data_IF_831811959293
#
_entry.id   IF_831811959293
#
_cell.length_a   1.000
_cell.length_b   1.000
_cell.length_c   1.000
_cell.angle_alpha   90.00
_cell.angle_beta   90.00
_cell.angle_gamma   90.00
#
_symmetry.space_group_name_H-M   'P 1'
#
loop_
_entity.id
_entity.type
_entity.pdbx_description
1 polymer ?
#
# COMPACT_ATOMS: atom_id res chain seq x y z
N UNK A 1 -31.95 -24.08 23.25
CA UNK A 1 -30.85 -24.13 23.94
C UNK A 1 -30.45 -22.91 23.80
N UNK A 2 -30.36 -21.92 24.57
CA UNK A 2 -29.94 -20.86 24.82
C UNK A 2 -28.15 -20.63 24.64
N UNK A 3 -27.93 -20.51 23.53
CA UNK A 3 -26.21 -19.69 23.31
C UNK A 3 -25.90 -18.98 23.93
N UNK A 4 -24.43 -19.50 25.06
CA UNK A 4 -23.83 -18.29 26.08
C UNK A 4 -23.72 -17.07 25.36
N UNK A 5 -23.25 -16.04 26.29
CA UNK A 5 -23.59 -14.51 25.50
C UNK A 5 -21.59 -14.88 24.31
N UNK A 6 -20.73 -15.70 24.73
CA UNK A 6 -19.47 -15.58 23.99
C UNK A 6 -19.64 -16.66 22.74
N UNK A 7 -20.21 -17.54 22.44
CA UNK A 7 -20.41 -18.59 21.41
C UNK A 7 -20.90 -17.29 20.55
N UNK A 8 -22.50 -16.59 21.03
CA UNK A 8 -22.50 -15.61 20.20
C UNK A 8 -21.86 -14.21 19.45
N UNK A 9 -21.42 -14.07 20.48
CA UNK A 9 -19.97 -12.45 19.88
C UNK A 9 -19.31 -14.10 19.29
N UNK A 10 -18.85 -15.01 19.27
CA UNK A 10 -18.15 -15.78 18.58
C UNK A 10 -18.42 -15.78 16.85
N UNK A 11 -20.60 -16.66 17.06
CA UNK A 11 -20.80 -16.62 15.64
C UNK A 11 -20.65 -15.21 15.02
N UNK A 12 -21.02 -14.18 15.53
CA UNK A 12 -21.21 -12.76 15.32
C UNK A 12 -19.91 -12.12 14.63
N UNK A 13 -18.57 -12.76 15.04
CA UNK A 13 -17.38 -12.06 14.40
C UNK A 13 -17.08 -12.91 13.36
N UNK A 14 -17.59 -14.28 13.06
CA UNK A 14 -17.47 -15.56 12.05
C UNK A 14 -18.31 -15.02 10.83
N UNK A 15 -19.85 -14.53 11.34
CA UNK A 15 -20.87 -14.06 10.19
C UNK A 15 -20.24 -12.45 9.85
N UNK A 16 -19.40 -11.99 10.71
CA UNK A 16 -18.99 -10.63 10.28
C UNK A 16 -18.03 -10.64 9.29
N UNK A 17 -16.33 -11.59 9.45
CA UNK A 17 -15.73 -12.03 8.23
C UNK A 17 -16.43 -12.57 7.00
N UNK A 18 -17.16 -13.28 7.25
CA UNK A 18 -18.19 -14.00 6.15
C UNK A 18 -18.55 -13.71 5.28
N UNK A 19 -19.29 -12.21 5.55
CA UNK A 19 -20.26 -11.68 4.64
C UNK A 19 -19.21 -10.89 2.95
N UNK A 20 -18.24 -10.56 3.36
CA UNK A 20 -17.81 -10.72 1.82
C UNK A 20 -17.75 -11.83 0.93
N UNK A 21 -17.10 -12.83 1.46
CA UNK A 21 -17.69 -14.23 0.66
C UNK A 21 -18.44 -14.18 0.37
N UNK A 22 -19.45 -13.71 0.90
CA UNK A 22 -20.86 -14.30 0.27
C UNK A 22 -21.55 -13.13 -0.62
N UNK A 23 -21.21 -11.99 -0.57
CA UNK A 23 -21.60 -10.65 -1.70
C UNK A 23 -20.58 -11.10 -2.87
N UNK A 24 -19.58 -11.76 -2.94
CA UNK A 24 -18.39 -12.21 -4.13
C UNK A 24 -19.01 -13.51 -4.89
N UNK A 25 -19.17 -14.09 -3.96
CA UNK A 25 -20.12 -15.62 -4.59
C UNK A 25 -21.39 -15.49 -5.52
N UNK A 26 -22.01 -14.54 -4.77
CA UNK A 26 -23.46 -14.58 -5.53
C UNK A 26 -23.50 -13.73 -7.13
N UNK A 27 -22.24 -12.77 -7.38
CA UNK A 27 -22.18 -12.63 -8.48
C UNK A 27 -21.66 -13.42 -9.34
N UNK A 28 -20.70 -14.21 -9.01
CA UNK A 28 -20.04 -14.85 -9.94
C UNK A 28 -21.19 -16.16 -10.18
N UNK A 29 -22.41 -16.47 -9.47
CA UNK A 29 -23.25 -17.71 -9.84
C UNK A 29 -24.13 -16.93 -11.23
N UNK A 30 -24.37 -15.88 -11.12
CA UNK A 30 -25.76 -15.65 -12.26
C UNK A 30 -25.03 -15.93 -13.49
N UNK A 31 -23.43 -15.46 -13.87
CA UNK A 31 -22.55 -15.41 -14.62
C UNK A 31 -21.98 -16.50 -15.32
N UNK A 32 -22.21 -17.81 -14.33
CA UNK A 32 -22.19 -19.16 -14.68
C UNK A 32 -22.89 -20.24 -15.14
N UNK A 33 -24.14 -19.65 -14.66
CA UNK A 33 -25.72 -20.32 -15.31
C UNK A 33 -25.72 -20.23 -16.43
N UNK A 34 -25.36 -19.60 -17.41
CA UNK A 34 -25.36 -19.67 -19.23
C UNK A 34 -24.74 -20.67 -19.38
N UNK A 35 -23.15 -21.56 -19.46
CA UNK A 35 -22.34 -21.91 -19.78
C UNK A 35 -22.78 -23.06 -19.22
N UNK A 36 -22.99 -24.12 -20.59
CA UNK A 36 -23.55 -25.18 -20.84
C UNK A 36 -22.19 -26.26 -20.97
N UNK A 37 -21.20 -26.25 -19.91
CA UNK A 37 -19.87 -26.48 -19.53
C UNK A 37 -19.96 -27.58 -17.80
N UNK A 38 -20.83 -28.60 -17.77
CA UNK A 38 -20.73 -29.17 -16.68
C UNK A 38 -20.85 -30.70 -16.74
N UNK A 39 -19.68 -31.87 -17.25
CA UNK A 39 -19.62 -32.49 -16.77
C UNK A 39 -18.71 -33.09 -15.89
N UNK A 40 -17.52 -32.41 -15.72
CA UNK A 40 -15.92 -32.36 -15.31
C UNK A 40 -15.35 -31.71 -14.06
N UNK A 41 -16.63 -30.71 -13.49
CA UNK A 41 -15.81 -29.45 -12.77
C UNK A 41 -16.21 -29.78 -11.00
N UNK A 42 -17.00 -31.15 -10.66
CA UNK A 42 -17.96 -31.32 -9.53
C UNK A 42 -16.94 -31.47 -8.27
N UNK A 43 -15.17 -31.89 -8.54
CA UNK A 43 -13.78 -32.36 -7.52
C UNK A 43 -13.99 -30.90 -6.49
N UNK A 44 -14.17 -29.22 -6.57
CA UNK A 44 -13.46 -28.61 -6.43
C UNK A 44 -14.54 -27.44 -5.22
N UNK A 45 -15.68 -28.05 -4.93
CA UNK A 45 -16.39 -27.40 -3.91
C UNK A 45 -16.44 -28.69 -2.70
N UNK A 46 -16.01 -28.45 -2.24
CA UNK A 46 -15.64 -28.59 -0.93
C UNK A 46 -15.75 -27.75 0.47
N UNK A 47 -17.17 -27.66 1.15
CA UNK A 47 -17.18 -26.57 2.05
C UNK A 47 -17.51 -27.40 3.38
N UNK A 48 -16.55 -27.96 3.60
CA UNK A 48 -15.89 -28.80 4.70
C UNK A 48 -15.21 -27.48 5.96
N UNK A 49 -15.95 -27.25 6.54
CA UNK A 49 -14.80 -26.43 7.65
C UNK A 49 -14.13 -27.34 8.12
N UNK A 50 -13.04 -27.17 8.19
CA UNK A 50 -11.61 -27.69 8.84
C UNK A 50 -11.19 -26.82 9.83
N UNK A 51 -11.70 -27.50 11.01
CA UNK A 51 -11.73 -26.60 12.24
C UNK A 51 -10.48 -26.55 12.68
N UNK A 52 -9.70 -27.65 12.28
CA UNK A 52 -7.99 -27.99 12.55
C UNK A 52 -7.17 -26.81 12.38
N UNK A 53 -7.36 -27.13 10.85
CA UNK A 53 -6.56 -26.19 10.04
C UNK A 53 -6.99 -24.36 10.33
N UNK A 54 -8.27 -24.34 10.86
CA UNK A 54 -8.84 -23.32 11.30
C UNK A 54 -7.82 -22.61 12.44
N UNK A 55 -7.83 -23.85 13.81
CA UNK A 55 -7.11 -23.56 14.70
C UNK A 55 -5.52 -23.58 14.25
N UNK A 56 -4.54 -24.00 13.43
CA UNK A 56 -3.44 -23.52 13.07
C UNK A 56 -3.38 -22.21 12.62
N UNK A 57 -4.43 -21.91 11.69
CA UNK A 57 -4.22 -20.63 11.38
C UNK A 57 -4.19 -19.43 12.75
N UNK A 58 -4.97 -19.78 13.56
CA UNK A 58 -4.85 -19.12 14.69
C UNK A 58 -3.71 -19.08 15.53
N UNK A 59 -3.03 -20.48 15.95
CA UNK A 59 -1.79 -20.45 16.28
C UNK A 59 -0.53 -19.79 15.91
N UNK A 60 -1.10 -19.77 14.22
CA UNK A 60 0.43 -19.18 13.51
C UNK A 60 0.51 -17.55 13.41
N UNK A 61 -0.54 -16.91 13.25
CA UNK A 61 -1.14 -15.92 13.83
C UNK A 61 -0.73 -15.42 15.20
N UNK A 62 -0.56 -15.91 16.06
CA UNK A 62 -0.27 -15.93 17.38
C UNK A 62 1.39 -16.14 17.68
N UNK A 63 1.89 -16.63 17.08
CA UNK A 63 3.29 -17.25 16.85
C UNK A 63 3.53 -15.96 16.29
N UNK A 64 3.47 -15.22 15.16
CA UNK A 64 3.67 -14.16 14.27
C UNK A 64 4.19 -12.88 15.24
N UNK A 65 2.87 -12.77 16.13
CA UNK A 65 2.64 -11.56 16.79
C UNK A 65 3.83 -11.29 17.92
N UNK A 66 4.18 -12.80 18.58
CA UNK A 66 5.05 -12.93 19.28
C UNK A 66 6.52 -13.17 19.11
N UNK A 67 6.78 -13.52 17.76
CA UNK A 67 8.01 -13.97 16.96
C UNK A 67 9.17 -12.67 17.66
N UNK A 68 10.21 -13.01 17.99
CA UNK A 68 11.18 -11.62 18.35
C UNK A 68 11.82 -11.92 17.34
N UNK A 69 12.49 -13.08 17.08
CA UNK A 69 13.63 -12.78 16.36
C UNK A 69 13.52 -14.23 15.36
N UNK A 70 14.18 -14.01 14.33
CA UNK A 70 14.70 -15.13 13.29
C UNK A 70 15.93 -15.17 13.17
N UNK A 71 16.24 -16.38 12.77
CA UNK A 71 17.67 -17.02 12.09
C UNK A 71 18.25 -16.28 13.69
N UNK A 72 18.22 -16.18 14.75
CA UNK A 72 19.23 -15.20 15.75
C UNK A 72 19.32 -13.79 15.53
N UNK A 73 18.41 -13.09 14.76
CA UNK A 73 18.30 -11.71 14.14
C UNK A 73 16.93 -11.45 14.76
N UNK A 74 17.12 -10.01 15.44
CA UNK A 74 16.14 -9.34 15.85
C UNK A 74 15.35 -9.20 14.88
N UNK A 75 14.26 -9.43 15.08
CA UNK A 75 12.95 -8.44 14.60
C UNK A 75 12.25 -7.45 14.74
N UNK A 76 12.50 -6.22 13.88
CA UNK A 76 12.49 -4.70 14.48
C UNK A 76 11.04 -4.00 14.42
N UNK A 77 10.58 -3.53 14.38
CA UNK A 77 9.25 -2.79 14.05
C UNK A 77 9.71 -1.87 12.71
N UNK A 78 9.16 -2.42 11.87
CA UNK A 78 8.97 -1.53 10.03
C UNK A 78 8.28 0.01 10.83
N UNK A 79 9.12 1.00 10.36
CA UNK A 79 8.72 2.22 10.36
C UNK A 79 10.10 3.43 9.58
N UNK A 80 9.46 3.86 9.16
CA UNK A 80 10.09 5.05 8.00
C UNK A 80 10.73 5.85 9.06
N UNK A 81 12.15 6.58 8.71
CA UNK A 81 12.56 7.52 9.27
C UNK A 81 13.19 8.51 8.23
N UNK A 82 12.68 10.14 8.96
CA UNK A 82 13.14 11.09 7.52
C UNK A 82 12.47 10.75 6.34
N UNK A 83 10.92 10.24 6.15
CA UNK A 83 9.86 9.32 5.30
C UNK A 83 10.65 8.74 4.29
N UNK A 84 11.72 8.15 4.92
CA UNK A 84 12.55 6.86 4.10
C UNK A 84 12.06 5.61 4.55
N UNK A 85 11.65 4.54 3.94
CA UNK A 85 11.47 3.28 4.24
C UNK A 85 12.17 2.45 4.02
N UNK A 86 13.53 1.73 4.70
CA UNK A 86 14.72 0.80 4.01
C UNK A 86 14.18 -0.51 4.45
N UNK A 87 14.35 -1.07 3.68
CA UNK A 87 14.57 -2.76 3.93
C UNK A 87 15.14 -3.19 2.78
N UNK A 88 16.57 -4.45 3.93
CA UNK A 88 17.64 -4.87 3.87
C UNK A 88 17.72 -6.22 4.03
N UNK A 89 18.62 -7.07 3.26
CA UNK A 89 18.68 -8.42 2.94
C UNK A 89 18.47 -9.22 4.24
N UNK A 90 18.06 -9.92 4.82
CA UNK A 90 18.38 -10.65 5.86
C UNK A 90 17.98 -9.70 7.20
N UNK A 91 17.13 -8.45 7.05
CA UNK A 91 16.84 -7.75 8.13
C UNK A 91 15.24 -7.78 8.23
N UNK A 92 14.98 -8.38 9.42
CA UNK A 92 13.49 -8.92 9.59
C UNK A 92 12.82 -7.73 10.07
N UNK A 93 11.78 -6.98 9.39
CA UNK A 93 11.06 -6.16 9.51
C UNK A 93 9.32 -6.24 10.31
N UNK A 94 9.02 -6.10 11.05
CA UNK A 94 7.56 -6.39 11.30
C UNK A 94 6.33 -4.95 11.41
N UNK A 95 5.31 -5.51 11.14
CA UNK A 95 3.88 -5.12 10.15
C UNK A 95 2.98 -5.35 10.56
N UNK A 96 2.22 -4.65 11.15
CA UNK A 96 0.93 -5.14 11.33
C UNK A 96 -0.42 -4.46 9.77
N UNK A 97 -0.51 -5.29 9.18
CA UNK A 97 -1.92 -5.00 7.92
C UNK A 97 -2.98 -4.38 8.63
N UNK A 98 -4.21 -3.84 7.63
CA UNK A 98 -5.17 -3.05 7.65
C UNK A 98 -6.10 -3.66 8.30
N UNK A 99 -6.09 -5.26 8.41
CA UNK A 99 -6.99 -5.98 9.35
C UNK A 99 -6.17 -6.74 10.15
N UNK A 100 -5.09 -5.98 11.02
CA UNK A 100 -4.37 -6.51 12.08
C UNK A 100 -3.60 -7.67 12.29
N UNK A 101 -3.28 -8.13 10.83
CA UNK A 101 -2.40 -9.65 10.80
C UNK A 101 -1.10 -8.79 10.86
N UNK A 102 -0.07 -9.58 11.64
CA UNK A 102 1.48 -9.31 11.71
C UNK A 102 2.25 -10.10 10.35
N UNK A 103 2.98 -9.38 9.41
CA UNK A 103 3.54 -9.58 8.85
C UNK A 103 4.78 -9.30 9.37
N UNK A 104 5.94 -10.32 8.80
CA UNK A 104 7.18 -9.73 8.86
C UNK A 104 7.70 -9.67 7.49
N UNK A 105 8.49 -8.92 6.94
CA UNK A 105 9.25 -8.76 5.90
C UNK A 105 10.34 -8.58 5.71
N UNK A 106 11.32 -8.92 4.70
CA UNK A 106 12.52 -8.71 4.27
C UNK A 106 12.96 -8.46 3.01
N UNK A 107 13.66 -8.20 2.81
CA UNK A 107 13.86 -7.66 1.14
C UNK A 107 15.41 -9.16 0.70
N UNK A 108 15.03 -9.31 -0.85
CA UNK A 108 15.45 -10.28 -1.30
C UNK A 108 16.50 -9.02 -2.61
N UNK A 109 17.32 -10.18 -2.81
CA UNK A 109 18.64 -9.09 -4.02
C UNK A 109 17.90 -8.86 -5.01
N UNK A 110 17.13 -8.69 -5.25
CA UNK A 110 16.23 -8.25 -6.74
C UNK A 110 15.13 -6.72 -6.70
N UNK A 111 15.05 -6.60 -4.88
CA UNK A 111 14.41 -5.32 -4.58
C UNK A 111 13.00 -5.56 -4.52
N UNK A 112 13.20 -7.21 -4.58
CA UNK A 112 11.49 -7.73 -3.83
C UNK A 112 11.45 -7.41 -1.90
N UNK A 113 10.29 -7.12 -2.11
CA UNK A 113 9.80 -7.10 -0.44
C UNK A 113 8.82 -8.46 -0.13
N UNK A 114 9.52 -8.97 0.73
CA UNK A 114 8.36 -10.28 1.01
C UNK A 114 8.52 -10.98 2.68
N UNK A 115 7.42 -11.69 2.80
CA UNK A 115 7.77 -12.70 3.63
C UNK A 115 8.79 -13.90 4.09
N UNK A 116 9.36 -14.13 4.51
CA UNK A 116 10.30 -15.36 4.96
C UNK A 116 9.70 -16.42 5.40
N UNK A 117 8.67 -17.22 4.86
CA UNK A 117 8.29 -18.18 5.01
C UNK A 117 8.80 -19.54 6.13
N UNK A 118 9.53 -19.54 4.81
CA UNK A 118 10.70 -20.73 5.21
C UNK A 118 11.59 -20.46 6.55
N UNK A 119 12.29 -19.30 6.58
CA UNK A 119 12.94 -18.95 7.97
C UNK A 119 12.16 -18.52 9.04
N UNK A 120 11.17 -18.55 9.12
CA UNK A 120 10.18 -18.72 10.35
C UNK A 120 10.00 -19.96 11.21
N UNK A 121 9.21 -21.16 10.14
CA UNK A 121 8.83 -22.32 10.88
C UNK A 121 8.33 -22.50 9.57
N UNK A 122 9.06 -24.09 9.67
CA UNK A 122 9.08 -25.01 8.22
C UNK A 122 6.54 -25.08 8.38
N UNK A 123 6.62 -25.35 7.23
CA UNK A 123 5.38 -25.21 6.88
C UNK A 123 4.31 -23.95 7.47
N UNK A 124 4.88 -23.22 7.56
CA UNK A 124 3.95 -21.78 8.25
C UNK A 124 2.80 -21.54 7.13
N UNK A 125 1.74 -21.46 7.63
CA UNK A 125 0.55 -21.27 6.89
C UNK A 125 -0.23 -20.22 7.37
N UNK A 126 -1.14 -19.09 6.39
CA UNK A 126 -1.79 -18.26 7.18
C UNK A 126 -3.04 -19.23 5.96
N UNK A 127 -4.72 -18.45 6.86
CA UNK A 127 -5.22 -18.17 6.19
C UNK A 127 -5.51 -17.35 4.62
N UNK A 128 -6.50 -17.61 3.53
CA UNK A 128 -5.55 -17.41 2.15
C UNK A 128 -5.83 -16.20 2.71
N UNK A 129 -6.91 -15.22 3.12
CA UNK A 129 -7.28 -13.97 3.14
C UNK A 129 -6.33 -13.09 4.37
N UNK A 130 -5.49 -13.97 5.37
CA UNK A 130 -4.60 -13.17 5.74
C UNK A 130 -3.32 -13.05 4.57
N UNK A 131 -2.58 -14.58 4.05
CA UNK A 131 -1.70 -14.33 3.51
C UNK A 131 -1.75 -13.26 1.78
N UNK A 132 -2.97 -13.23 1.52
CA UNK A 132 -3.19 -12.49 0.23
C UNK A 132 -3.10 -10.49 0.68
N UNK A 133 -3.46 -10.27 2.19
CA UNK A 133 -3.29 -9.13 2.54
C UNK A 133 -1.98 -8.78 3.33
N UNK A 134 -0.77 -9.78 3.54
CA UNK A 134 0.21 -9.85 3.65
C UNK A 134 0.71 -9.66 2.22
N UNK A 135 1.05 -10.50 1.61
CA UNK A 135 1.26 -10.27 -0.29
C UNK A 135 0.94 -8.84 -0.41
N UNK A 136 -0.28 -8.49 -0.64
CA UNK A 136 -0.40 -7.09 -1.26
C UNK A 136 0.35 -6.49 -0.31
N UNK A 137 0.46 -5.98 0.63
CA UNK A 137 1.54 -5.21 1.63
C UNK A 137 2.58 -4.55 1.09
N UNK A 138 3.40 -6.09 0.76
CA UNK A 138 4.93 -6.14 0.35
C UNK A 138 5.03 -6.23 -1.33
N UNK A 139 3.70 -6.62 -1.90
CA UNK A 139 3.97 -5.99 -3.56
C UNK A 139 3.69 -4.30 -3.58
N UNK A 140 2.96 -3.34 -2.69
CA UNK A 140 3.38 -2.22 -2.70
C UNK A 140 4.76 -1.87 -2.28
N UNK A 141 5.03 -2.39 -1.59
CA UNK A 141 6.45 -2.07 -0.87
C UNK A 141 7.60 -2.76 -2.22
N UNK A 142 7.22 -3.80 -2.95
CA UNK A 142 8.18 -4.00 -3.77
C UNK A 142 8.11 -3.42 -5.17
N UNK A 143 6.85 -2.77 -5.32
CA UNK A 143 6.66 -2.19 -6.25
C UNK A 143 7.45 -0.40 -6.47
N UNK A 144 7.28 0.21 -5.38
CA UNK A 144 7.70 1.24 -4.93
C UNK A 144 8.95 1.21 -4.92
N UNK A 145 9.88 -0.02 -4.46
CA UNK A 145 11.38 0.00 -4.16
C UNK A 145 11.56 -0.10 -6.02
N UNK A 146 11.11 -0.52 -6.83
CA UNK A 146 12.00 -1.54 -8.24
C UNK A 146 11.01 -0.41 -8.94
N UNK A 147 9.98 -0.15 -9.33
CA UNK A 147 9.41 0.55 -10.82
C UNK A 147 9.57 2.08 -10.65
N UNK A 148 10.54 2.67 -10.39
CA UNK A 148 10.74 4.05 -10.76
C UNK A 148 9.40 5.43 -10.91
N UNK A 149 8.44 4.66 -11.94
CA UNK A 149 7.48 5.21 -12.49
C UNK A 149 6.18 5.44 -11.71
N UNK A 150 6.28 4.49 -10.49
CA UNK A 150 4.71 4.30 -9.79
C UNK A 150 4.06 3.73 -10.54
N UNK A 151 3.88 2.89 -11.97
CA UNK A 151 2.86 2.62 -12.55
C UNK A 151 2.12 1.67 -11.91
N UNK A 152 3.31 0.54 -11.60
CA UNK A 152 2.92 -0.90 -10.93
C UNK A 152 1.98 -0.32 -9.17
N UNK A 153 2.04 0.43 -8.99
CA UNK A 153 1.55 0.89 -7.71
C UNK A 153 0.35 1.25 -7.94
N UNK A 154 0.34 2.93 -8.58
CA UNK A 154 -1.07 3.27 -8.76
C UNK A 154 -1.93 2.20 -9.36
N UNK A 155 -1.37 1.58 -10.55
CA UNK A 155 -2.59 0.76 -11.32
C UNK A 155 -3.38 -0.56 -10.55
N UNK A 156 -2.55 -0.45 -9.65
CA UNK A 156 -2.76 -2.24 -9.07
C UNK A 156 -3.20 -1.57 -7.86
N UNK A 157 -3.28 -0.58 -6.71
CA UNK A 157 -3.54 -0.15 -5.63
C UNK A 157 -4.74 1.35 -5.97
N UNK A 158 -5.78 1.18 -4.75
CA UNK A 158 -6.49 2.46 -5.07
C UNK A 158 -5.19 3.52 -4.06
N UNK A 159 -5.54 5.00 -4.02
CA UNK A 159 -4.73 6.06 -3.37
C UNK A 159 -4.83 5.73 -2.16
N UNK A 160 -6.23 5.78 -1.51
CA UNK A 160 -6.39 5.50 -0.02
C UNK A 160 -5.74 4.27 0.55
N UNK A 161 -5.85 3.37 -0.64
CA UNK A 161 -4.44 1.90 -0.16
C UNK A 161 -3.22 2.30 -0.24
N UNK A 162 -2.89 2.87 -0.76
CA UNK A 162 -0.96 3.36 -1.03
C UNK A 162 -1.16 4.54 0.45
N UNK A 163 -2.08 5.33 0.69
CA UNK A 163 -1.85 6.37 1.47
C UNK A 163 -2.14 5.23 3.18
N UNK A 164 -2.72 4.67 3.36
CA UNK A 164 -3.12 3.74 4.62
C UNK A 164 -1.48 2.77 4.92
N UNK A 165 -1.37 2.38 3.98
CA UNK A 165 -0.50 1.59 3.92
C UNK A 165 1.22 1.88 3.63
N UNK A 166 1.27 3.22 3.58
CA UNK A 166 2.56 4.23 3.39
C UNK A 166 2.42 4.77 5.00
N UNK A 167 0.71 5.07 5.59
CA UNK A 167 0.93 5.62 6.81
C UNK A 167 0.96 4.55 8.16
N UNK A 168 0.91 3.36 7.56
CA UNK A 168 0.96 2.47 8.62
C UNK A 168 2.36 2.52 9.13
N UNK A 169 3.38 2.49 8.27
CA UNK A 169 5.19 2.73 8.60
C UNK A 169 5.46 3.69 8.85
N UNK A 170 4.66 5.10 9.26
CA UNK A 170 5.25 6.05 9.18
C UNK A 170 5.26 7.10 8.41
N UNK A 171 5.35 6.59 6.84
CA UNK A 171 5.59 7.66 5.65
C UNK A 171 3.80 8.77 5.63
N UNK A 172 4.45 9.66 5.27
CA UNK A 172 3.39 11.21 5.21
C UNK A 172 3.28 11.69 4.25
N UNK A 173 2.44 12.35 3.60
CA UNK A 173 1.87 12.93 2.25
C UNK A 173 3.42 14.12 2.33
N UNK A 174 3.68 14.40 1.04
CA UNK A 174 5.38 14.97 0.46
C UNK A 174 6.38 14.18 0.00
N UNK A 175 7.73 14.57 0.08
CA UNK A 175 8.57 13.52 -0.62
C UNK A 175 8.84 12.44 0.48
N UNK A 176 8.94 11.33 -0.11
CA UNK A 176 9.04 10.10 0.51
C UNK A 176 9.95 8.98 -0.49
N UNK A 177 11.23 7.92 0.42
CA UNK A 177 11.75 7.30 -0.82
C UNK A 177 11.85 5.57 -0.31
N UNK A 178 11.70 4.91 -0.77
CA UNK A 178 11.25 3.41 -1.01
C UNK A 178 12.96 2.71 -1.48
N UNK A 179 13.18 1.84 -0.41
CA UNK A 179 14.33 1.27 -0.72
C UNK A 179 14.70 -0.13 -0.29
N UNK A 180 15.01 -0.87 -1.33
CA UNK A 180 15.02 -2.00 -0.91
C UNK A 180 16.17 -3.13 -1.72
N UNK A 181 16.94 -3.31 -1.14
CA UNK A 181 18.40 -3.91 -1.27
C UNK A 181 19.25 -2.55 -2.28
N UNK A 182 19.34 -2.80 -3.40
CA UNK A 182 20.19 -2.06 -4.16
C UNK A 182 19.21 -0.99 -4.77
N UNK A 183 17.96 -1.15 -4.55
CA UNK A 183 16.89 0.05 -5.18
C UNK A 183 16.83 0.79 -4.61
N UNK A 184 16.46 2.32 -4.82
CA UNK A 184 16.05 3.80 -4.29
C UNK A 184 15.25 4.25 -5.21
N UNK A 185 13.62 4.72 -5.00
CA UNK A 185 12.99 5.23 -6.19
C UNK A 185 12.60 6.13 -4.61
N UNK A 186 12.29 7.91 -5.50
CA UNK A 186 11.80 8.90 -4.41
C UNK A 186 10.44 9.18 -5.41
N UNK A 187 9.23 9.29 -4.78
CA UNK A 187 8.31 10.17 -5.31
C UNK A 187 8.04 11.05 -4.18
N UNK A 188 6.49 11.85 -5.19
CA UNK A 188 5.88 12.76 -4.12
C UNK A 188 4.45 12.31 -3.72
N UNK A 189 4.10 12.35 -2.47
CA UNK A 189 2.95 11.95 -2.01
C UNK A 189 2.05 12.96 -1.63
N UNK A 190 0.55 13.10 -2.30
CA UNK A 190 -0.46 14.25 -2.05
C UNK A 190 -1.00 13.55 -1.09
N UNK A 191 -2.31 14.35 -0.04
CA UNK A 191 -2.61 14.12 1.08
C UNK A 191 -3.86 12.99 0.62
N UNK A 192 -4.45 12.95 -0.69
CA UNK A 192 -5.48 11.75 -1.01
C UNK A 192 -4.72 10.75 -1.38
N UNK A 193 -3.42 10.58 -0.99
CA UNK A 193 -2.66 9.22 -1.66
C UNK A 193 -2.36 9.26 -3.03
N UNK A 194 -2.35 9.88 -3.49
CA UNK A 194 -1.41 9.96 -5.19
C UNK A 194 -0.17 10.13 -5.30
N UNK A 195 0.25 9.50 -5.90
CA UNK A 195 1.79 9.42 -5.70
C UNK A 195 2.60 9.66 -7.04
N UNK A 196 3.62 10.70 -6.96
CA UNK A 196 3.85 10.87 -8.54
C UNK A 196 5.50 10.71 -8.69
N UNK A 197 6.37 10.20 -9.33
CA UNK A 197 7.90 10.02 -9.04
C UNK A 197 8.78 11.00 -9.82
N UNK A 198 9.69 11.09 -8.81
CA UNK A 198 10.20 12.60 -8.79
C UNK A 198 10.76 13.24 -9.88
N UNK A 199 11.01 12.91 -11.02
CA UNK A 199 11.22 13.52 -12.16
C UNK A 199 9.93 13.99 -12.62
N UNK A 200 8.27 13.57 -12.45
CA UNK A 200 7.40 13.80 -13.04
C UNK A 200 7.06 15.33 -11.93
N UNK A 201 7.45 15.53 -11.05
CA UNK A 201 7.18 16.94 -10.67
C UNK A 201 8.28 17.63 -10.57
N UNK A 202 9.42 17.21 -10.76
CA UNK A 202 10.33 18.41 -11.46
C UNK A 202 10.04 18.52 -13.13
N UNK A 203 9.62 17.83 -13.87
CA UNK A 203 8.83 18.40 -15.28
C UNK A 203 7.82 18.78 -15.19
N UNK A 204 6.61 18.88 -14.13
CA UNK A 204 5.89 19.74 -14.05
C UNK A 204 6.19 21.58 -13.23
N UNK A 205 6.87 21.27 -12.66
CA UNK A 205 8.05 22.71 -11.81
C UNK A 205 8.49 22.79 -12.72
N UNK A 206 9.15 22.35 -14.17
CA UNK A 206 9.51 23.33 -15.24
C UNK A 206 8.25 23.97 -15.98
N UNK A 207 7.85 23.10 -16.06
CA UNK A 207 6.66 23.62 -17.14
C UNK A 207 5.97 24.96 -16.83
N UNK A 208 6.00 25.01 -15.09
CA UNK A 208 4.94 25.67 -14.53
C UNK A 208 5.69 27.11 -14.14
N UNK A 209 6.85 26.79 -14.31
CA UNK A 209 8.04 28.26 -14.34
C UNK A 209 8.48 28.82 -15.73
N UNK A 210 8.30 27.69 -16.74
CA UNK A 210 8.34 28.23 -18.06
C UNK A 210 7.60 28.73 -19.19
N UNK A 211 6.09 28.98 -18.23
CA UNK A 211 4.68 29.07 -18.94
C UNK A 211 4.21 30.40 -18.46
N UNK A 212 4.30 31.23 -20.02
CA UNK A 212 4.19 32.73 -19.93
C UNK A 212 2.57 32.55 -19.63
N UNK A 213 2.34 33.42 -17.88
CA UNK A 213 1.14 33.69 -17.05
C UNK A 213 0.47 34.99 -17.70
N UNK A 214 1.21 35.94 -18.05
CA UNK A 214 0.54 37.25 -18.99
C UNK A 214 -0.21 36.71 -20.27
N UNK A 215 0.20 36.22 -20.81
CA UNK A 215 -0.57 35.88 -22.03
C UNK A 215 -1.55 34.96 -21.52
N UNK A 216 -1.90 34.41 -20.78
CA UNK A 216 -3.31 33.21 -20.01
C UNK A 216 -4.05 35.04 -19.51
N UNK A 217 -3.42 36.35 -18.93
CA UNK A 217 -4.10 37.38 -18.82
C UNK A 217 -4.08 37.41 -17.14
N UNK A 218 -3.42 36.88 -16.61
CA UNK A 218 -2.83 36.91 -15.34
C UNK A 218 -1.98 38.25 -15.11
N UNK A 219 -2.22 39.01 -13.80
CA UNK A 219 -0.79 39.80 -13.52
C UNK A 219 -0.34 40.46 -12.84
N UNK A 220 0.82 40.97 -12.22
CA UNK A 220 1.27 41.20 -10.87
C UNK A 220 0.44 40.81 -9.40
N UNK A 221 -0.53 41.59 -9.87
CA UNK A 221 -1.51 41.24 -8.38
C UNK A 221 -2.10 40.18 -8.47
N UNK A 222 -2.07 39.10 -9.75
CA UNK A 222 -2.76 37.77 -9.36
C UNK A 222 -1.81 36.97 -8.56
N UNK A 223 -2.31 35.70 -7.59
CA UNK A 223 -1.95 34.99 -6.87
C UNK A 223 -1.87 33.55 -7.12
N UNK A 224 -0.90 33.17 -7.02
CA UNK A 224 -0.60 31.67 -7.27
C UNK A 224 -0.09 31.03 -5.68
N UNK A 225 -0.94 29.44 -5.55
CA UNK A 225 -0.91 29.76 -4.36
C UNK A 225 -0.66 27.57 -4.57
N UNK A 226 0.37 27.44 -4.16
CA UNK A 226 0.90 25.52 -3.97
C UNK A 226 1.61 25.36 -2.71
N UNK A 227 0.73 24.54 -2.30
CA UNK A 227 0.70 23.81 -0.85
C UNK A 227 0.57 24.95 0.25
N UNK A 228 -0.12 25.87 0.14
CA UNK A 228 -0.62 27.30 1.06
C UNK A 228 0.85 27.87 0.95
N UNK A 229 1.69 27.88 -0.02
CA UNK A 229 2.70 29.04 -0.21
C UNK A 229 2.48 30.19 -1.78
N UNK A 230 2.27 30.89 -1.46
CA UNK A 230 2.16 31.92 -2.41
C UNK A 230 3.36 32.22 -3.43
N UNK A 231 3.05 32.25 -4.48
CA UNK A 231 4.05 32.59 -5.51
C UNK A 231 3.86 33.53 -6.55
N UNK A 232 4.72 34.70 -6.92
CA UNK A 232 3.89 35.83 -7.44
C UNK A 232 4.89 35.52 -8.81
N UNK A 233 4.62 36.61 -9.84
CA UNK A 233 4.68 36.35 -11.27
C UNK A 233 6.08 37.31 -10.56
N UNK A 234 6.68 37.22 -12.08
CA UNK A 234 8.19 38.39 -11.99
C UNK A 234 7.42 39.37 -13.06
N UNK A 235 8.42 40.44 -13.42
CA UNK A 235 8.23 41.33 -14.50
C UNK A 235 8.20 40.29 -16.05
N UNK A 236 8.12 39.32 -16.00
CA UNK A 236 7.79 38.54 -17.58
C UNK A 236 6.58 37.87 -17.61
N UNK A 237 6.87 37.53 -16.54
CA UNK A 237 5.46 36.94 -16.29
C UNK A 237 5.08 35.48 -15.57
N UNK A 238 6.43 35.05 -15.26
CA UNK A 238 6.42 33.33 -15.03
C UNK A 238 6.94 33.48 -13.30
N UNK A 239 6.64 32.32 -12.86
CA UNK A 239 7.34 31.56 -11.95
C UNK A 239 8.30 31.38 -11.05
N UNK A 240 8.66 31.16 -10.32
CA UNK A 240 10.23 30.76 -9.68
C UNK A 240 10.20 29.98 -8.65
N UNK A 241 9.37 28.59 -9.42
CA UNK A 241 9.07 27.80 -8.27
C UNK A 241 10.46 26.79 -7.64
N UNK A 242 11.47 27.20 -6.78
CA UNK A 242 12.58 26.26 -6.34
C UNK A 242 12.17 24.75 -6.31
N UNK A 243 13.82 24.49 -6.89
CA UNK A 243 13.98 23.12 -7.36
C UNK A 243 13.79 22.11 -6.12
N UNK A 244 13.41 20.82 -6.40
CA UNK A 244 12.79 20.22 -4.92
C UNK A 244 11.55 20.67 -4.15
N UNK A 245 11.14 21.47 -4.79
CA UNK A 245 9.42 21.48 -4.06
C UNK A 245 8.72 20.58 -4.70
N UNK A 246 7.44 20.28 -3.88
CA UNK A 246 6.33 19.53 -4.20
C UNK A 246 5.36 20.22 -5.16
N UNK A 247 5.64 19.83 -6.59
CA UNK A 247 4.59 20.64 -7.32
C UNK A 247 3.95 19.89 -8.43
N UNK A 248 2.65 19.86 -8.12
CA UNK A 248 1.66 19.36 -9.28
C UNK A 248 0.44 20.36 -9.76
N UNK A 249 0.64 20.29 -11.08
CA UNK A 249 -0.22 21.72 -11.54
C UNK A 249 -1.60 21.27 -11.29
N UNK A 250 -1.93 20.56 -11.05
CA UNK A 250 -3.64 20.32 -10.48
C UNK A 250 -3.85 21.02 -9.04
N UNK A 251 -2.56 21.02 -8.03
CA UNK A 251 -2.34 21.92 -6.99
C UNK A 251 -2.29 23.21 -6.99
N UNK A 252 -2.01 24.06 -8.05
CA UNK A 252 -1.71 25.28 -8.21
C UNK A 252 -2.67 25.63 -8.34
N UNK A 253 -2.99 27.00 -7.44
CA UNK A 253 -4.07 27.40 -6.92
C UNK A 253 -3.78 29.06 -7.52
N UNK A 254 -4.99 29.51 -8.92
CA UNK A 254 -4.76 30.47 -9.62
C UNK A 254 -5.74 31.74 -9.28
N UNK A 255 -5.53 32.96 -8.65
CA UNK A 255 -6.72 33.77 -8.14
C UNK A 255 -6.38 35.35 -9.50
N UNK A 256 -6.80 35.84 -10.22
CA UNK A 256 -6.95 36.66 -10.88
C UNK A 256 -6.43 38.32 -10.30
#
# INVERSE_FOLDING_TARGET
MRLNNYMKNYADLLLKSNRSLYSSGYNNLNSRRNSNIYAETSGFIKNDIDFDRSKEFLSNRELLSNLKSINRKEIKQLKAVDNVLTFEKGVYNKIKTKSGITAIFTAGDAGNVYMPYDDIKDNLSLSPSDSGEVARAGRLFTYLARDKTGYCAYSSFSKEEIKETLGSVGIKPGWFEVKSGSYSNKFYMLDDGDIYPAYQIEAERNGINDHDWFGDGYTKDSKFILDGKEYKLDDEGHLHIPKGEGCVMEKLIRIK
#
